data_IF_567649081923
#
_entry.id   IF_567649081923
#
_cell.length_a   1.000
_cell.length_b   1.000
_cell.length_c   1.000
_cell.angle_alpha   90.00
_cell.angle_beta   90.00
_cell.angle_gamma   90.00
#
_symmetry.space_group_name_H-M   'P 1'
#
loop_
_entity.id
_entity.type
_entity.pdbx_description
1 polymer ?
#
# COMPACT_ATOMS: atom_id res chain seq x y z
N UNK A 1 -9.21 -6.67 -24.50
CA UNK A 1 -9.87 -7.60 -26.31
C UNK A 1 -9.79 -9.00 -25.99
N UNK A 2 -8.66 -9.37 -25.46
CA UNK A 2 -8.11 -10.81 -25.76
C UNK A 2 -8.89 -11.43 -25.09
N UNK A 3 -9.71 -11.63 -23.68
CA UNK A 3 -10.52 -12.28 -23.13
C UNK A 3 -11.82 -12.12 -24.23
N UNK A 4 -12.14 -11.45 -24.32
CA UNK A 4 -13.52 -11.52 -25.68
C UNK A 4 -13.48 -12.13 -26.96
N UNK A 5 -12.34 -12.30 -27.10
CA UNK A 5 -12.29 -13.43 -28.36
C UNK A 5 -12.24 -14.98 -27.34
N UNK A 6 -11.99 -15.52 -26.53
CA UNK A 6 -11.85 -16.27 -26.09
C UNK A 6 -13.35 -17.21 -25.24
N UNK A 7 -13.95 -16.07 -24.90
CA UNK A 7 -15.39 -16.26 -24.31
C UNK A 7 -16.64 -15.89 -24.88
N UNK A 8 -17.63 -16.25 -25.14
CA UNK A 8 -18.78 -16.08 -25.20
C UNK A 8 -19.96 -15.29 -23.90
N UNK A 9 -18.84 -14.28 -23.49
CA UNK A 9 -19.50 -13.42 -22.06
C UNK A 9 -19.76 -11.77 -22.89
N UNK A 10 -20.73 -11.10 -22.20
CA UNK A 10 -20.45 -9.89 -21.70
C UNK A 10 -19.50 -9.46 -20.98
N UNK A 11 -18.30 -8.51 -21.46
CA UNK A 11 -17.07 -8.52 -20.55
C UNK A 11 -17.44 -6.86 -20.36
N UNK A 12 -17.21 -5.93 -19.48
CA UNK A 12 -16.77 -4.49 -19.35
C UNK A 12 -15.46 -4.76 -18.49
N UNK A 13 -15.60 -3.14 -18.66
CA UNK A 13 -13.57 -2.93 -18.32
C UNK A 13 -13.92 -1.65 -17.63
N UNK A 14 -13.52 -1.30 -16.42
CA UNK A 14 -13.53 -0.59 -15.63
C UNK A 14 -11.84 -0.24 -15.25
N UNK A 15 -11.55 1.21 -15.73
CA UNK A 15 -10.42 2.13 -15.27
C UNK A 15 -10.67 2.55 -14.14
N UNK A 16 -10.07 2.91 -12.80
CA UNK A 16 -10.41 3.62 -12.11
C UNK A 16 -9.91 4.88 -12.34
N UNK A 17 -8.38 4.75 -12.54
CA UNK A 17 -7.13 5.97 -12.42
C UNK A 17 -7.38 7.02 -11.49
N UNK A 18 -7.48 8.12 -11.99
CA UNK A 18 -7.22 8.72 -10.50
C UNK A 18 -7.73 9.36 -9.41
N UNK A 19 -9.40 8.71 -9.35
CA UNK A 19 -9.97 8.21 -8.55
C UNK A 19 -9.80 7.77 -7.47
N UNK A 20 -9.01 6.90 -7.61
CA UNK A 20 -7.84 6.13 -6.32
C UNK A 20 -6.91 7.08 -5.28
N UNK A 21 -6.54 8.10 -6.09
CA UNK A 21 -6.36 9.26 -5.43
C UNK A 21 -6.26 10.54 -4.79
N UNK A 22 -8.03 10.71 -4.91
CA UNK A 22 -8.96 11.24 -4.16
C UNK A 22 -9.47 10.85 -3.40
N UNK A 23 -10.78 11.61 -2.93
CA UNK A 23 -11.80 11.38 -2.39
C UNK A 23 -11.19 11.86 -0.75
N UNK A 24 -12.28 11.95 0.34
CA UNK A 24 -12.21 12.27 1.71
C UNK A 24 -11.27 11.09 2.19
N UNK A 25 -10.03 11.50 3.19
CA UNK A 25 -9.55 9.90 3.74
C UNK A 25 -9.95 9.65 4.69
N UNK A 26 -10.04 8.05 5.12
CA UNK A 26 -10.75 7.32 6.48
C UNK A 26 -10.26 8.08 7.93
N UNK A 27 -10.78 7.51 8.81
CA UNK A 27 -10.43 7.76 9.82
C UNK A 27 -9.31 7.29 10.07
N UNK A 28 -8.65 6.19 9.31
CA UNK A 28 -7.59 5.34 9.80
C UNK A 28 -6.27 6.52 9.61
N UNK A 29 -6.66 6.59 8.05
CA UNK A 29 -5.55 7.81 7.27
C UNK A 29 -5.52 8.91 7.94
N UNK A 30 -6.40 9.51 8.87
CA UNK A 30 -6.41 11.11 9.34
C UNK A 30 -5.05 10.65 10.87
N UNK A 31 -6.01 9.50 11.42
CA UNK A 31 -5.14 9.39 12.56
C UNK A 31 -3.56 9.19 12.35
N UNK A 32 -3.45 8.06 11.51
CA UNK A 32 -2.08 8.48 10.77
C UNK A 32 -1.21 9.37 10.54
N UNK A 33 -2.07 9.80 9.64
CA UNK A 33 -1.34 11.54 9.50
C UNK A 33 -1.21 12.32 10.86
N UNK A 34 -1.85 12.01 11.54
CA UNK A 34 -2.03 12.97 12.65
C UNK A 34 -0.94 12.71 13.87
N UNK A 35 -0.67 10.69 13.84
CA UNK A 35 0.20 10.26 14.82
C UNK A 35 2.22 10.71 14.02
N UNK A 36 2.19 10.74 12.68
CA UNK A 36 3.42 11.06 12.15
C UNK A 36 4.07 11.96 11.69
N UNK A 37 2.91 13.21 12.09
CA UNK A 37 3.50 14.86 11.73
C UNK A 37 3.93 15.07 12.74
N UNK A 38 2.86 14.70 14.00
CA UNK A 38 3.75 14.64 15.86
C UNK A 38 5.12 14.05 15.88
N UNK A 39 4.78 12.69 15.79
CA UNK A 39 6.85 11.94 15.82
C UNK A 39 7.65 12.77 14.88
N UNK A 40 7.06 13.14 13.44
CA UNK A 40 8.23 14.00 12.50
C UNK A 40 8.56 15.50 13.16
N UNK A 41 7.56 16.41 14.29
CA UNK A 41 7.82 17.42 14.71
C UNK A 41 8.96 17.26 16.05
N UNK A 42 8.51 16.05 16.70
CA UNK A 42 9.53 15.77 17.86
C UNK A 42 10.63 15.42 17.52
N UNK A 43 11.16 14.73 16.45
CA UNK A 43 12.49 13.98 16.10
C UNK A 43 12.88 15.75 15.29
N UNK A 44 12.04 16.52 14.60
CA UNK A 44 13.05 17.82 14.88
C UNK A 44 13.44 18.99 15.30
N UNK A 45 12.34 18.27 16.91
CA UNK A 45 12.77 19.36 17.50
C UNK A 45 13.53 19.08 18.31
N UNK A 46 14.21 17.43 18.86
CA UNK A 46 15.07 17.17 18.99
C UNK A 46 16.23 16.79 18.40
N UNK A 47 16.75 17.72 17.21
CA UNK A 47 17.49 17.59 16.40
C UNK A 47 17.86 16.50 15.46
N UNK A 48 17.07 15.76 15.48
CA UNK A 48 17.36 14.32 14.44
C UNK A 48 16.59 14.45 13.20
N UNK A 49 17.77 14.85 12.26
CA UNK A 49 17.75 15.11 11.13
C UNK A 49 18.04 13.43 10.28
N UNK A 50 17.95 13.46 8.93
CA UNK A 50 17.97 12.45 8.54
C UNK A 50 16.91 10.72 8.21
N UNK A 51 15.88 11.10 9.27
CA UNK A 51 15.11 10.04 9.94
C UNK A 51 13.60 10.37 8.98
N UNK A 52 12.75 9.16 9.00
CA UNK A 52 11.76 8.97 8.02
C UNK A 52 10.33 8.48 9.42
N UNK A 53 9.48 8.96 9.48
CA UNK A 53 8.78 8.29 10.48
C UNK A 53 7.88 7.04 9.30
N UNK A 54 7.68 5.64 10.74
CA UNK A 54 7.05 4.57 9.62
C UNK A 54 5.79 4.20 11.12
N UNK A 55 4.97 3.33 10.51
CA UNK A 55 4.44 2.52 11.51
C UNK A 55 4.63 0.81 11.20
N UNK A 56 5.03 0.62 12.19
CA UNK A 56 5.18 -0.82 12.51
C UNK A 56 4.34 -1.59 13.51
N UNK A 57 3.65 -2.37 13.04
CA UNK A 57 2.77 -2.84 13.56
C UNK A 57 1.56 -1.64 14.42
N UNK A 58 1.13 -1.25 15.73
CA UNK A 58 0.65 -0.08 16.07
C UNK A 58 1.42 0.74 16.03
N UNK A 59 2.77 0.76 16.64
CA UNK A 59 3.78 1.47 17.23
C UNK A 59 4.31 2.67 15.72
N UNK A 60 4.48 3.82 16.40
CA UNK A 60 5.10 4.92 15.71
C UNK A 60 6.74 4.52 15.81
N UNK A 61 7.22 4.41 15.17
CA UNK A 61 9.03 4.57 14.81
C UNK A 61 9.29 5.23 13.79
N UNK A 62 11.00 5.64 14.35
CA UNK A 62 11.59 6.17 13.30
C UNK A 62 12.86 5.34 12.58
N UNK A 63 12.92 5.96 11.72
CA UNK A 63 14.58 4.73 11.05
C UNK A 63 15.25 5.37 9.59
N UNK A 64 16.45 5.24 9.91
CA UNK A 64 17.09 6.12 8.95
C UNK A 64 16.83 6.44 7.58
N UNK A 65 16.53 7.46 6.89
CA UNK A 65 15.78 7.27 5.38
C UNK A 65 16.74 6.81 4.53
N UNK A 66 17.74 6.50 4.36
CA UNK A 66 19.02 5.50 3.85
C UNK A 66 18.42 4.22 3.77
N UNK A 67 18.21 3.81 5.14
CA UNK A 67 17.75 2.03 4.84
C UNK A 67 16.06 1.98 4.31
N UNK A 68 15.76 3.16 4.64
CA UNK A 68 13.90 3.25 4.29
C UNK A 68 14.11 2.68 2.71
N UNK A 69 14.66 3.47 2.07
CA UNK A 69 14.53 3.91 0.36
C UNK A 69 15.91 3.22 -0.20
N UNK A 70 16.41 2.20 0.55
CA UNK A 70 17.55 0.86 0.11
C UNK A 70 16.62 0.06 -0.89
N UNK A 71 15.46 -0.74 -0.07
CA UNK A 71 14.86 -1.18 -1.05
C UNK A 71 13.37 -1.60 -1.03
N UNK A 72 12.66 -1.65 -1.98
CA UNK A 72 10.85 -1.47 -2.16
C UNK A 72 10.38 -2.38 -1.61
N UNK A 73 9.24 -2.12 -1.41
CA UNK A 73 8.51 -3.63 -0.47
C UNK A 73 7.34 -4.01 -1.36
N UNK A 74 8.04 -4.94 -1.82
CA UNK A 74 7.48 -5.86 -3.23
C UNK A 74 6.30 -6.50 -2.54
N UNK A 75 5.09 -6.99 -2.68
CA UNK A 75 4.36 -8.42 -2.89
C UNK A 75 5.18 -9.38 -2.50
N UNK A 76 4.93 -10.27 -1.75
CA UNK A 76 5.15 -11.49 -1.73
C UNK A 76 4.40 -12.31 -2.75
N UNK A 77 4.42 -12.89 -3.98
CA UNK A 77 3.39 -13.95 -4.56
C UNK A 77 3.03 -15.07 -3.52
N UNK A 78 4.42 -15.72 -3.17
CA UNK A 78 3.77 -16.82 -1.95
C UNK A 78 3.23 -16.33 -0.68
N UNK A 79 3.11 -15.38 -0.71
CA UNK A 79 2.67 -14.77 0.98
C UNK A 79 1.24 -15.35 0.84
N UNK A 80 1.07 -15.15 2.34
CA UNK A 80 -0.04 -16.04 3.02
C UNK A 80 -1.01 -15.25 2.32
N UNK A 81 -1.26 -13.57 2.52
CA UNK A 81 -2.34 -12.97 1.86
C UNK A 81 -2.90 -13.45 0.23
N UNK A 82 -1.95 -13.20 -0.57
CA UNK A 82 -2.22 -13.89 -1.83
C UNK A 82 -2.56 -15.32 -1.86
N UNK A 83 -2.37 -15.89 -1.06
CA UNK A 83 -2.44 -17.77 -0.91
C UNK A 83 -4.32 -17.48 -0.52
N UNK A 84 -4.58 -16.93 0.37
CA UNK A 84 -5.47 -16.65 0.68
C UNK A 84 -6.99 -16.31 -0.27
N UNK A 85 -6.10 -15.06 -0.89
CA UNK A 85 -6.89 -14.30 -2.25
C UNK A 85 -7.10 -15.34 -3.35
N UNK A 86 -6.61 -16.40 -3.82
CA UNK A 86 -6.56 -17.74 -4.50
C UNK A 86 -7.24 -18.30 -3.94
N UNK A 87 -7.84 -18.47 -3.02
CA UNK A 87 -8.23 -19.68 -2.32
C UNK A 87 -10.01 -18.77 -2.58
N UNK A 88 -10.15 -17.58 -2.84
CA UNK A 88 -11.40 -17.09 -2.39
C UNK A 88 -11.96 -16.84 -4.10
N UNK A 89 -10.97 -17.24 -5.19
CA UNK A 89 -10.76 -17.28 -6.08
C UNK A 89 -10.29 -15.89 -7.31
N UNK A 90 -9.53 -15.10 -6.35
CA UNK A 90 -9.32 -14.35 -7.08
C UNK A 90 -7.98 -14.65 -7.93
N UNK A 91 -8.48 -13.69 -8.83
CA UNK A 91 -7.20 -13.95 -10.69
C UNK A 91 -6.01 -12.91 -9.70
N UNK A 92 -5.13 -13.49 -10.25
CA UNK A 92 -3.67 -12.08 -10.39
C UNK A 92 -3.53 -12.00 -11.66
N UNK A 93 -3.88 -12.75 -12.92
CA UNK A 93 -3.51 -12.91 -14.24
C UNK A 93 -1.79 -13.38 -14.42
N UNK A 94 -1.57 -14.08 -13.91
CA UNK A 94 -0.29 -15.01 -13.28
C UNK A 94 -0.03 -16.43 -13.65
N UNK A 95 -1.33 -16.82 -13.77
CA UNK A 95 -1.64 -18.30 -13.96
C UNK A 95 -2.85 -19.04 -14.04
N UNK A 96 -3.85 -19.06 -14.95
CA UNK A 96 -4.82 -19.78 -15.23
C UNK A 96 -4.80 -19.90 -16.79
#
# INVERSE_FOLDING_TARGET
>A
EEIAREIELEIRVTVLGHTQRGGSPIAFDRLLATRFGKAAADLIAGGECGKMVALRGNEIVSVPIIDAVANPKYVDPNGEMVATARSLGVSFGDGL
#
